data_IF_928812155249
#
_entry.id   IF_928812155249
#
_cell.length_a   1.000
_cell.length_b   1.000
_cell.length_c   1.000
_cell.angle_alpha   90.00
_cell.angle_beta   90.00
_cell.angle_gamma   90.00
#
_symmetry.space_group_name_H-M   'P 1'
#
loop_
_entity.id
_entity.type
_entity.pdbx_description
1 polymer ?
#
# COMPACT_ATOMS: atom_id res chain seq x y z
N UNK A 1 -13.43 64.00 -9.23
CA UNK A 1 -13.44 63.18 -8.17
C UNK A 1 -13.88 61.56 -7.99
N UNK A 2 -14.86 61.83 -7.72
CA UNK A 2 -16.11 60.59 -7.41
C UNK A 2 -15.95 59.79 -8.91
N UNK A 3 -16.07 59.91 -9.94
CA UNK A 3 -15.57 58.35 -11.22
C UNK A 3 -14.53 57.47 -10.48
N UNK A 4 -13.22 58.23 -10.15
CA UNK A 4 -12.29 57.65 -10.14
C UNK A 4 -12.36 56.22 -9.03
N UNK A 5 -13.44 56.62 -7.32
CA UNK A 5 -13.62 56.00 -6.56
C UNK A 5 -14.64 54.50 -7.15
N UNK A 6 -15.60 55.05 -8.03
CA UNK A 6 -16.45 53.88 -8.32
C UNK A 6 -15.61 52.78 -9.39
N UNK A 7 -14.75 53.31 -10.17
CA UNK A 7 -13.88 52.32 -11.01
C UNK A 7 -13.00 51.84 -10.23
N UNK A 8 -12.28 52.33 -8.96
CA UNK A 8 -11.60 51.46 -8.43
C UNK A 8 -12.41 50.45 -7.64
N UNK A 9 -13.44 50.63 -6.91
CA UNK A 9 -14.39 49.46 -6.26
C UNK A 9 -14.76 48.47 -7.26
N UNK A 10 -15.26 49.14 -8.66
CA UNK A 10 -15.43 47.84 -9.47
C UNK A 10 -14.48 47.29 -9.86
N UNK A 11 -12.84 47.39 -9.94
CA UNK A 11 -11.99 46.65 -10.16
C UNK A 11 -11.65 45.23 -9.28
N UNK A 12 -12.14 46.12 -7.73
CA UNK A 12 -11.61 45.19 -6.78
C UNK A 12 -12.24 44.24 -6.56
N UNK A 13 -13.65 44.21 -6.67
CA UNK A 13 -15.15 43.59 -6.66
C UNK A 13 -14.38 42.77 -7.97
N UNK A 14 -14.25 42.93 -9.11
CA UNK A 14 -13.78 42.32 -10.42
C UNK A 14 -12.94 41.04 -10.17
N UNK A 15 -11.38 41.64 -9.37
CA UNK A 15 -10.23 40.96 -9.07
C UNK A 15 -10.57 40.13 -7.75
N UNK A 16 -11.56 40.39 -6.55
CA UNK A 16 -12.15 40.03 -5.57
C UNK A 16 -12.93 38.48 -6.14
N UNK A 17 -13.45 38.76 -7.07
CA UNK A 17 -14.81 37.56 -7.70
C UNK A 17 -13.67 36.29 -8.19
N UNK A 18 -12.42 37.14 -9.44
CA UNK A 18 -11.52 36.47 -10.01
C UNK A 18 -11.03 35.45 -9.09
N UNK A 19 -10.20 35.97 -8.28
CA UNK A 19 -9.63 35.16 -7.28
C UNK A 19 -10.90 34.26 -6.38
N UNK A 20 -11.49 34.80 -6.09
CA UNK A 20 -12.57 33.46 -5.48
C UNK A 20 -12.80 32.00 -6.78
N UNK A 21 -13.25 32.47 -7.63
CA UNK A 21 -13.05 31.26 -8.77
C UNK A 21 -12.41 30.65 -8.80
N UNK A 22 -10.64 31.12 -9.29
CA UNK A 22 -9.49 30.61 -9.08
C UNK A 22 -8.98 29.80 -7.76
N UNK A 23 -9.41 29.98 -6.48
CA UNK A 23 -9.73 28.83 -5.59
C UNK A 23 -10.51 28.17 -5.72
N UNK A 24 -11.57 28.24 -5.89
CA UNK A 24 -12.46 27.31 -6.28
C UNK A 24 -12.53 26.32 -7.11
N UNK A 25 -11.85 26.79 -8.28
CA UNK A 25 -11.62 25.85 -9.06
C UNK A 25 -10.42 24.76 -9.14
N UNK A 26 -9.34 25.43 -8.34
CA UNK A 26 -8.28 24.45 -7.80
C UNK A 26 -8.96 23.83 -6.63
N UNK A 27 -9.61 24.10 -5.88
CA UNK A 27 -10.49 23.26 -4.67
C UNK A 27 -11.03 22.36 -5.34
N UNK A 28 -11.92 22.46 -6.21
CA UNK A 28 -12.66 21.66 -7.24
C UNK A 28 -11.82 20.90 -7.81
N UNK A 29 -10.52 20.79 -8.03
CA UNK A 29 -9.31 20.45 -9.50
C UNK A 29 -8.59 19.28 -8.11
N UNK A 30 -8.43 19.99 -6.94
CA UNK A 30 -7.88 18.85 -6.32
C UNK A 30 -8.90 17.89 -5.52
N UNK A 31 -10.48 18.13 -5.58
CA UNK A 31 -11.30 17.33 -4.90
C UNK A 31 -11.39 16.27 -6.14
N UNK A 32 -11.26 16.72 -7.33
CA UNK A 32 -11.49 15.84 -8.50
C UNK A 32 -10.31 14.74 -8.75
N UNK A 33 -9.09 15.24 -8.85
CA UNK A 33 -8.15 14.96 -8.42
C UNK A 33 -8.21 13.60 -7.33
N UNK A 34 -8.36 13.80 -6.43
CA UNK A 34 -8.13 12.61 -5.24
C UNK A 34 -9.36 12.04 -5.40
N UNK A 35 -10.49 11.93 -5.76
CA UNK A 35 -11.83 11.25 -5.92
C UNK A 35 -11.35 10.39 -7.45
N UNK A 36 -10.75 11.14 -8.37
CA UNK A 36 -10.11 10.15 -9.73
C UNK A 36 -9.28 9.29 -9.14
N UNK A 37 -8.26 9.26 -7.95
CA UNK A 37 -7.12 8.75 -8.03
C UNK A 37 -7.68 7.53 -6.95
N UNK A 38 -8.91 7.84 -6.45
CA UNK A 38 -9.76 6.89 -5.26
C UNK A 38 -10.84 6.20 -6.35
N UNK A 39 -11.23 6.51 -7.17
CA UNK A 39 -12.12 5.70 -8.19
C UNK A 39 -11.23 4.98 -8.94
N UNK A 40 -9.92 5.80 -9.43
CA UNK A 40 -8.48 4.57 -10.27
C UNK A 40 -8.21 3.97 -9.62
N UNK A 41 -7.86 4.06 -8.15
CA UNK A 41 -8.12 2.80 -7.31
C UNK A 41 -9.13 2.54 -6.59
N UNK A 42 -9.64 1.50 -8.12
CA UNK A 42 -10.61 0.46 -7.90
C UNK A 42 -10.37 -0.24 -6.51
N UNK A 43 -11.30 0.29 -5.40
CA UNK A 43 -11.27 -0.24 -4.19
C UNK A 43 -10.36 -1.15 -3.31
N UNK A 44 -9.20 -0.40 -2.53
CA UNK A 44 -8.33 -0.98 -2.12
C UNK A 44 -9.14 -2.39 -1.58
N UNK A 45 -9.32 -2.96 -1.82
CA UNK A 45 -9.71 -4.42 -1.41
C UNK A 45 -7.82 -4.74 -1.06
N UNK A 46 -8.03 -4.69 0.50
CA UNK A 46 -6.37 -5.27 0.73
C UNK A 46 -7.31 -6.87 1.16
N UNK A 47 -7.74 -7.50 0.09
CA UNK A 47 -7.90 -8.80 -0.57
C UNK A 47 -6.36 -9.35 -0.51
N UNK A 48 -5.32 -9.89 1.18
CA UNK A 48 -4.09 -9.96 0.74
C UNK A 48 -4.33 -11.33 -0.50
N UNK A 49 -4.02 -11.09 -1.55
CA UNK A 49 -3.70 -12.29 -2.29
C UNK A 49 -2.48 -12.78 -2.36
N UNK A 50 -2.74 -13.95 -2.65
CA UNK A 50 -1.24 -14.87 -2.16
C UNK A 50 -0.28 -13.93 -3.12
N UNK A 51 -0.03 -13.54 -4.30
CA UNK A 51 0.56 -12.23 -4.93
C UNK A 51 1.28 -11.05 -4.11
N UNK A 52 0.47 -10.66 -3.03
CA UNK A 52 1.01 -9.68 -2.31
C UNK A 52 1.95 -10.27 -1.27
N UNK A 53 1.10 -11.11 -0.57
CA UNK A 53 2.43 -12.12 0.33
C UNK A 53 3.61 -12.63 -0.45
N UNK A 54 3.28 -12.85 -1.68
CA UNK A 54 5.11 -13.56 -2.41
C UNK A 54 5.99 -12.08 -2.96
N UNK A 55 5.09 -11.51 -3.13
CA UNK A 55 5.84 -9.85 -3.42
C UNK A 55 6.28 -9.35 -1.79
N UNK A 56 5.74 -9.60 -0.85
CA UNK A 56 6.59 -8.61 0.74
C UNK A 56 7.56 -10.19 1.33
N UNK A 57 7.12 -11.45 0.79
CA UNK A 57 8.61 -12.47 0.83
C UNK A 57 9.79 -12.40 0.21
N UNK A 58 9.06 -12.08 -1.16
CA UNK A 58 10.67 -11.84 -2.21
C UNK A 58 11.32 -10.51 -2.08
N UNK A 59 10.54 -9.24 -1.70
CA UNK A 59 11.39 -7.93 -0.92
C UNK A 59 11.87 -8.22 0.60
N UNK A 60 11.86 -9.17 1.21
CA UNK A 60 12.19 -9.20 2.77
C UNK A 60 13.46 -10.23 2.28
N UNK A 61 13.22 -11.09 1.62
CA UNK A 61 14.52 -12.27 0.96
C UNK A 61 15.76 -11.07 0.28
N UNK A 62 15.01 -9.92 -0.38
CA UNK A 62 15.95 -8.98 -1.48
C UNK A 62 16.73 -7.97 0.13
N UNK A 63 16.04 -8.04 1.30
CA UNK A 63 16.64 -7.49 1.92
C UNK A 63 15.99 -5.59 2.01
N UNK A 64 15.12 -5.54 0.88
CA UNK A 64 14.24 -4.23 0.54
C UNK A 64 13.38 -3.73 1.09
N UNK A 65 12.79 -3.97 2.42
CA UNK A 65 12.04 -4.24 3.57
C UNK A 65 11.97 -3.60 4.73
N UNK A 66 11.38 -2.46 5.04
CA UNK A 66 11.28 -1.94 6.63
C UNK A 66 10.21 -3.06 7.80
N UNK A 67 10.64 -3.15 9.15
CA UNK A 67 10.11 -3.25 10.56
C UNK A 67 8.24 -3.28 9.94
N UNK A 68 8.25 -1.90 9.56
CA UNK A 68 6.78 -1.46 9.19
C UNK A 68 5.93 -1.93 7.89
N UNK A 69 6.01 -2.11 7.15
CA UNK A 69 6.30 -2.55 6.11
C UNK A 69 5.54 -4.49 6.20
N UNK A 70 6.36 -5.29 7.32
CA UNK A 70 6.32 -6.52 7.81
C UNK A 70 5.21 -6.51 8.30
N UNK A 71 5.26 -5.35 9.38
CA UNK A 71 3.79 -5.71 10.33
C UNK A 71 2.37 -4.99 9.66
N UNK A 72 2.94 -3.70 8.54
CA UNK A 72 1.04 -3.99 8.20
C UNK A 72 0.85 -4.80 7.69
N UNK A 73 1.67 -5.87 6.90
CA UNK A 73 1.00 -6.88 6.06
C UNK A 73 0.77 -8.55 6.51
N UNK A 74 1.97 -8.26 7.45
CA UNK A 74 1.81 -9.67 8.41
C UNK A 74 0.41 -9.30 9.52
N UNK A 75 0.44 -8.07 10.43
CA UNK A 75 -0.86 -8.12 11.26
C UNK A 75 -2.18 -8.00 10.39
N UNK A 76 -2.42 -7.60 9.56
CA UNK A 76 -3.63 -8.07 8.85
C UNK A 76 -4.32 -9.66 8.94
N UNK A 77 -5.13 -9.81 9.25
CA UNK A 77 -5.62 -11.26 9.70
C UNK A 77 -6.69 -11.18 8.63
N UNK A 78 -6.08 -12.72 7.38
CA UNK A 78 -6.79 -12.91 6.50
C UNK A 78 -7.98 -14.12 6.89
N UNK A 79 -8.65 -13.79 7.02
CA UNK A 79 -10.29 -14.61 7.09
C UNK A 79 -10.44 -15.04 6.17
N UNK A 80 -10.35 -14.85 4.99
CA UNK A 80 -11.14 -15.41 3.96
C UNK A 80 -10.17 -16.98 3.31
N UNK A 81 -9.30 -17.10 3.81
CA UNK A 81 -8.14 -18.46 3.02
C UNK A 81 -7.58 -18.64 4.59
N UNK A 82 -7.90 -19.45 4.94
CA UNK A 82 -7.12 -21.06 6.41
C UNK A 82 -6.03 -20.91 5.80
N UNK A 83 -5.94 -21.66 3.82
CA UNK A 83 -4.12 -21.30 3.80
C UNK A 83 -3.08 -20.36 3.81
N UNK A 84 -3.68 -19.06 3.51
CA UNK A 84 -2.85 -17.86 3.65
C UNK A 84 -2.97 -17.60 5.22
N UNK A 85 -3.86 -17.46 6.01
CA UNK A 85 -4.02 -17.36 7.54
C UNK A 85 -2.38 -18.53 8.42
N UNK A 86 -2.47 -19.60 7.97
CA UNK A 86 -1.83 -20.41 8.43
C UNK A 86 0.15 -19.91 7.43
N UNK A 87 0.07 -20.03 6.48
CA UNK A 87 1.23 -18.68 6.02
C UNK A 87 1.34 -17.99 6.86
N UNK A 88 0.76 -17.34 7.18
CA UNK A 88 1.10 -16.02 7.92
C UNK A 88 1.73 -16.13 9.22
N UNK A 89 0.80 -16.94 10.51
CA UNK A 89 1.41 -17.94 11.09
C UNK A 89 2.36 -18.19 11.03
N UNK A 90 3.03 -18.43 10.72
CA UNK A 90 4.28 -20.11 9.99
C UNK A 90 5.20 -18.57 9.62
N UNK A 91 5.22 -17.34 9.04
CA UNK A 91 5.85 -15.97 9.13
C UNK A 91 6.20 -15.31 9.98
N UNK A 92 5.07 -15.51 10.95
CA UNK A 92 4.83 -14.69 12.40
C UNK A 92 6.32 -15.36 13.42
N UNK A 93 5.41 -16.82 13.55
CA UNK A 93 6.70 -17.75 13.96
C UNK A 93 8.16 -17.56 13.81
N UNK A 94 8.33 -17.26 12.31
CA UNK A 94 9.98 -17.37 11.76
C UNK A 94 10.50 -15.71 12.16
N UNK A 95 9.48 -14.60 12.29
CA UNK A 95 10.03 -13.62 12.64
C UNK A 95 10.86 -13.52 14.21
N UNK A 96 9.27 -14.54 15.03
CA UNK A 96 9.89 -14.30 16.63
C UNK A 96 11.06 -15.31 16.50
N UNK A 97 11.34 -16.13 16.12
CA UNK A 97 12.60 -17.06 16.18
C UNK A 97 13.86 -16.53 15.40
N UNK A 98 13.52 -15.76 14.49
CA UNK A 98 14.68 -15.32 13.89
C UNK A 98 15.32 -13.89 13.03
N UNK A 99 13.87 -13.23 13.65
CA UNK A 99 13.96 -11.73 13.14
C UNK A 99 14.70 -11.24 13.91
N UNK A 100 15.29 -10.06 13.39
CA UNK A 100 16.17 -9.12 13.86
C UNK A 100 16.09 -7.89 14.07
N UNK A 101 15.18 -7.40 14.29
CA UNK A 101 14.18 -6.08 14.32
C UNK A 101 15.10 -5.09 14.77
N UNK A 102 15.79 -5.21 15.50
CA UNK A 102 16.99 -4.15 15.82
C UNK A 102 18.26 -3.76 14.89
N UNK A 103 18.47 -4.55 14.16
CA UNK A 103 19.01 -4.86 12.77
C UNK A 103 18.69 -4.23 11.73
N UNK A 104 17.26 -4.37 11.54
CA UNK A 104 16.52 -4.13 10.17
C UNK A 104 16.09 -2.50 10.25
N UNK A 105 16.00 -1.87 12.00
CA UNK A 105 16.34 -0.30 11.59
C UNK A 105 17.55 0.16 11.56
N UNK A 106 18.99 -0.56 11.10
CA UNK A 106 19.75 -0.18 10.68
C UNK A 106 19.99 -0.45 8.78
N UNK A 107 18.81 -0.93 8.57
CA UNK A 107 19.32 -1.40 6.82
C UNK A 107 19.66 -2.84 6.75
N UNK A 108 20.40 -3.23 7.73
CA UNK A 108 20.31 -5.05 7.38
C UNK A 108 19.15 -6.06 7.52
N UNK A 109 19.34 -6.60 6.73
CA UNK A 109 18.24 -7.90 6.75
C UNK A 109 17.28 -8.55 7.92
N UNK A 110 15.57 -8.21 7.75
CA UNK A 110 15.13 -8.62 8.80
C UNK A 110 15.04 -9.94 9.00
N UNK A 111 15.63 -10.62 9.17
CA UNK A 111 15.91 -11.81 9.68
C UNK A 111 17.88 -12.76 9.12
N UNK A 112 17.43 -13.11 9.92
CA UNK A 112 18.88 -13.84 10.16
C UNK A 112 18.88 -14.87 8.77
N UNK A 113 20.03 -15.15 8.46
CA UNK A 113 20.35 -16.35 7.09
C UNK A 113 19.54 -17.19 7.00
N UNK A 114 19.07 -17.83 8.17
CA UNK A 114 18.44 -19.42 8.50
C UNK A 114 17.44 -19.18 8.27
N UNK A 115 16.44 -17.74 9.00
CA UNK A 115 15.21 -17.25 8.81
C UNK A 115 14.95 -17.13 6.96
N UNK A 116 16.11 -16.41 6.58
CA UNK A 116 15.74 -16.30 5.30
C UNK A 116 15.01 -17.60 4.29
N UNK A 117 16.94 -18.56 4.57
CA UNK A 117 16.52 -19.71 4.00
C UNK A 117 14.41 -20.63 4.13
N UNK A 118 14.59 -20.39 5.69
CA UNK A 118 13.31 -21.25 5.84
C UNK A 118 11.91 -20.12 5.42
N UNK A 119 11.87 -19.00 4.40
CA UNK A 119 10.90 -17.92 4.47
C UNK A 119 11.19 -18.28 3.20
N UNK A 120 12.24 -18.79 2.25
CA UNK A 120 12.35 -19.05 0.81
C UNK A 120 11.19 -20.48 0.73
N UNK A 121 11.62 -21.47 1.31
CA UNK A 121 10.67 -22.49 1.52
C UNK A 121 9.44 -22.33 1.57
N UNK A 122 8.87 -21.54 2.65
CA UNK A 122 7.47 -20.92 2.78
C UNK A 122 7.22 -20.34 1.44
N UNK A 123 7.88 -19.48 0.73
CA UNK A 123 7.53 -18.49 -0.45
C UNK A 123 7.55 -19.78 -1.66
N UNK A 124 7.92 -20.66 -1.95
CA UNK A 124 8.37 -21.68 -2.56
C UNK A 124 6.29 -22.45 -2.79
N UNK A 125 5.83 -23.14 -1.35
CA UNK A 125 5.18 -23.29 -0.88
C UNK A 125 3.81 -22.64 -1.48
N UNK A 126 3.58 -21.52 -1.18
CA UNK A 126 2.72 -20.63 -1.40
C UNK A 126 2.70 -20.52 -3.26
N UNK A 127 3.55 -20.02 -3.76
CA UNK A 127 3.77 -19.73 -5.01
C UNK A 127 3.57 -21.45 -5.90
N UNK A 128 3.54 -22.47 -5.88
CA UNK A 128 3.31 -23.66 -6.18
C UNK A 128 1.57 -24.14 -6.00
N UNK A 129 1.21 -23.99 -4.72
CA UNK A 129 -0.25 -23.54 -4.33
C UNK A 129 -1.00 -22.67 -4.75
N UNK A 130 -0.49 -21.37 -5.08
CA UNK A 130 -1.43 -20.66 -6.12
C UNK A 130 -1.15 -20.85 -7.51
N UNK A 131 -0.42 -21.45 -8.25
CA UNK A 131 -0.47 -21.77 -9.22
C UNK A 131 -1.23 -22.88 -9.89
N UNK A 132 -1.73 -23.73 -8.67
CA UNK A 132 -2.50 -25.18 -8.53
C UNK A 132 -3.83 -24.59 -8.57
N UNK A 133 -4.08 -23.16 -8.14
CA UNK A 133 -5.62 -23.01 -7.96
C UNK A 133 -6.28 -22.03 -9.15
N UNK A 134 -4.56 -21.31 -9.96
CA UNK A 134 -5.25 -21.03 -10.91
C UNK A 134 -5.49 -21.47 -12.28
N UNK A 135 -5.09 -22.52 -12.33
CA UNK A 135 -4.71 -24.05 -13.63
C UNK A 135 -6.49 -24.43 -13.12
N UNK A 136 -6.23 -24.62 -11.92
CA UNK A 136 -8.22 -25.19 -11.54
C UNK A 136 -9.27 -24.68 -12.27
N UNK A 137 -9.06 -23.11 -12.08
CA UNK A 137 -10.09 -21.89 -12.19
C UNK A 137 -10.04 -21.69 -13.35
N UNK A 138 -9.36 -22.42 -14.56
CA UNK A 138 -9.51 -22.01 -16.32
C UNK A 138 -9.96 -23.27 -16.98
N UNK A 139 -9.79 -24.70 -15.99
CA UNK A 139 -10.59 -25.62 -16.63
C UNK A 139 -11.61 -25.55 -16.66
N UNK A 140 -12.55 -24.78 -15.75
CA UNK A 140 -14.28 -24.39 -15.35
C UNK A 140 -14.51 -23.58 -16.13
#
# INVERSE_FOLDING_TARGET
MASGDAFRHFLTRVLVMALFLLIFAVCMLVICSVVGILLLSRTPRYRTEPRDLLTLFDKTLEGNIGETEWNTIIGYPVRHDEYLENVRRRAQRLMDEHGRPWKAARGEPLLSPAGCEELSILRDHLAAHTALRERQRHEH
#
